data_IF_114560408404
#
_entry.id   IF_114560408404
#
_cell.length_a   1.000
_cell.length_b   1.000
_cell.length_c   1.000
_cell.angle_alpha   90.00
_cell.angle_beta   90.00
_cell.angle_gamma   90.00
#
_symmetry.space_group_name_H-M   'P 1'
#
loop_
_entity.id
_entity.type
_entity.pdbx_description
1 polymer ?
#
# COMPACT_ATOMS: atom_id res chain seq x y z
N UNK A 1 -2.66 -9.59 15.01
CA UNK A 1 -0.84 -10.09 14.68
C UNK A 1 -0.76 -11.73 14.53
N UNK A 2 -0.65 -11.88 13.43
CA UNK A 2 -0.96 -13.51 12.35
C UNK A 2 0.37 -14.33 11.99
N UNK A 3 0.44 -14.71 12.85
CA UNK A 3 1.34 -16.14 12.99
C UNK A 3 1.70 -16.91 11.51
N UNK A 4 2.91 -17.05 10.70
CA UNK A 4 2.89 -17.95 9.89
C UNK A 4 4.27 -18.98 9.94
N UNK A 5 4.71 -20.33 9.57
CA UNK A 5 5.57 -20.97 9.83
C UNK A 5 5.71 -21.21 8.13
N UNK A 6 6.99 -20.57 7.62
CA UNK A 6 7.50 -20.60 6.18
C UNK A 6 8.86 -21.56 6.35
N UNK A 7 8.90 -22.19 4.58
CA UNK A 7 10.32 -22.66 4.60
C UNK A 7 10.83 -21.64 3.99
N UNK A 8 12.07 -21.06 3.73
CA UNK A 8 12.63 -20.26 3.09
C UNK A 8 14.14 -20.85 2.34
N UNK A 9 14.53 -20.99 1.08
CA UNK A 9 15.98 -21.38 1.31
C UNK A 9 17.04 -20.50 1.97
N UNK A 10 18.26 -21.48 1.73
CA UNK A 10 19.11 -20.59 2.12
C UNK A 10 19.29 -19.18 1.56
N UNK A 11 19.53 -18.96 0.09
CA UNK A 11 19.92 -17.80 -0.45
C UNK A 11 18.96 -16.64 0.42
N UNK A 12 17.21 -16.77 0.04
CA UNK A 12 16.12 -16.23 0.98
C UNK A 12 16.59 -15.18 2.43
N UNK A 13 16.90 -17.09 2.88
CA UNK A 13 17.69 -16.94 4.51
C UNK A 13 18.51 -15.54 4.95
N UNK A 14 19.61 -15.67 3.72
CA UNK A 14 20.93 -14.37 3.51
C UNK A 14 20.55 -13.00 3.37
N UNK A 15 19.63 -12.81 2.54
CA UNK A 15 18.96 -11.66 2.02
C UNK A 15 18.00 -11.10 3.29
N UNK A 16 17.39 -12.31 3.95
CA UNK A 16 17.02 -11.71 4.90
C UNK A 16 17.57 -11.05 6.11
N UNK A 17 18.34 -11.48 6.46
CA UNK A 17 19.40 -10.91 7.65
C UNK A 17 20.07 -9.56 7.20
N UNK A 18 20.51 -9.71 5.52
CA UNK A 18 20.96 -8.21 4.99
C UNK A 18 20.00 -6.84 5.46
N UNK A 19 18.68 -7.70 4.81
CA UNK A 19 17.28 -6.56 5.25
C UNK A 19 17.41 -6.22 6.61
N UNK A 20 17.26 -7.43 7.76
CA UNK A 20 17.30 -6.85 9.12
C UNK A 20 18.41 -6.09 9.38
N UNK A 21 19.45 -6.06 8.92
CA UNK A 21 20.92 -5.24 9.71
C UNK A 21 20.82 -4.04 9.20
N UNK A 22 20.20 -4.10 7.89
CA UNK A 22 20.35 -2.48 6.89
C UNK A 22 19.01 -1.57 7.24
N UNK A 23 18.16 -2.16 8.46
CA UNK A 23 16.84 -1.51 9.17
C UNK A 23 16.86 -1.57 10.31
N UNK A 24 18.14 -2.22 10.92
CA UNK A 24 18.34 -2.05 12.40
C UNK A 24 16.82 -2.51 12.70
N UNK A 25 16.61 -3.97 12.48
CA UNK A 25 15.09 -4.30 12.67
C UNK A 25 15.36 -5.57 13.59
N UNK A 26 14.55 -5.99 14.55
CA UNK A 26 14.91 -7.34 15.54
C UNK A 26 14.49 -8.33 15.18
N UNK A 27 14.14 -8.98 14.29
CA UNK A 27 13.79 -10.17 13.92
C UNK A 27 13.24 -10.30 12.63
N UNK A 28 13.48 -11.53 11.46
CA UNK A 28 13.74 -11.75 10.52
C UNK A 28 11.85 -11.51 9.48
N UNK A 29 11.15 -11.54 10.68
CA UNK A 29 9.62 -11.61 10.55
C UNK A 29 9.46 -10.01 10.51
N UNK A 30 10.14 -8.85 10.90
CA UNK A 30 9.96 -7.89 10.54
C UNK A 30 10.96 -6.87 9.40
N UNK A 31 11.74 -7.85 9.21
CA UNK A 31 12.80 -8.18 7.13
C UNK A 31 11.34 -8.13 6.62
N UNK A 32 10.90 -9.36 6.93
CA UNK A 32 9.94 -9.88 5.83
C UNK A 32 8.43 -8.78 5.75
N UNK A 33 8.27 -8.02 7.03
CA UNK A 33 7.10 -7.23 6.51
C UNK A 33 7.69 -5.88 5.67
N UNK A 34 9.00 -5.34 5.75
CA UNK A 34 9.68 -4.26 5.63
C UNK A 34 9.46 -4.77 3.29
N UNK A 35 9.96 -5.99 2.99
CA UNK A 35 10.02 -6.70 2.12
C UNK A 35 8.59 -6.73 1.88
N UNK A 36 7.72 -7.05 2.15
CA UNK A 36 6.20 -7.13 1.56
C UNK A 36 5.68 -5.45 1.39
N UNK A 37 6.15 -4.61 2.76
CA UNK A 37 5.57 -3.27 2.01
C UNK A 37 6.27 -2.41 1.40
N UNK A 38 7.81 -3.08 0.17
CA UNK A 38 8.21 -2.51 -0.37
C UNK A 38 7.65 -3.08 -2.21
N UNK A 39 7.66 -4.01 -1.94
CA UNK A 39 6.93 -5.07 -3.04
C UNK A 39 5.42 -4.63 -2.99
N UNK A 40 4.85 -3.94 -2.37
CA UNK A 40 3.48 -3.59 -2.54
C UNK A 40 3.69 -2.36 -3.29
N UNK A 41 4.68 -1.07 -3.19
CA UNK A 41 4.76 -0.27 -4.05
C UNK A 41 5.13 -1.04 -5.62
N UNK A 42 5.87 -2.23 -5.98
CA UNK A 42 6.24 -2.12 -7.02
C UNK A 42 4.87 -3.17 -8.12
N UNK A 43 3.94 -3.96 -6.96
CA UNK A 43 2.83 -5.10 -7.46
C UNK A 43 1.58 -4.64 -7.29
N UNK A 44 1.02 -3.91 -5.95
CA UNK A 44 -0.25 -3.10 -5.99
C UNK A 44 -0.20 -1.88 -6.91
N UNK A 45 -0.79 -2.01 -8.38
CA UNK A 45 -1.74 -1.24 -8.82
C UNK A 45 -2.26 -0.41 -7.65
N UNK A 46 -1.98 1.33 -8.40
CA UNK A 46 -2.26 2.07 -7.54
C UNK A 46 -4.11 2.23 -6.37
N UNK A 47 -4.86 1.58 -7.34
CA UNK A 47 -6.31 1.54 -7.45
C UNK A 47 -6.31 0.32 -5.90
N UNK A 48 -5.24 -0.53 -5.69
CA UNK A 48 -5.33 -2.09 -4.99
C UNK A 48 -5.03 -1.58 -3.59
N UNK A 49 -4.20 -0.04 -3.40
CA UNK A 49 -3.34 0.08 -2.58
C UNK A 49 -4.58 0.64 -1.14
N UNK A 50 -4.21 -0.04 -0.11
CA UNK A 50 -4.93 0.22 0.85
C UNK A 50 -5.70 1.73 1.35
N UNK A 51 -4.63 2.58 1.23
CA UNK A 51 -4.82 4.01 1.40
C UNK A 51 -5.75 4.55 0.33
N UNK A 52 -5.46 3.95 -1.30
CA UNK A 52 -6.73 4.04 -2.20
C UNK A 52 -7.89 3.65 -1.72
N UNK A 53 -8.11 2.80 -1.41
CA UNK A 53 -8.78 1.81 -0.63
C UNK A 53 -9.71 2.52 0.32
N UNK A 54 -9.36 2.76 1.47
CA UNK A 54 -9.63 4.04 2.32
C UNK A 54 -10.61 4.69 2.11
N UNK A 55 -9.71 5.61 0.96
CA UNK A 55 -10.33 7.27 0.28
C UNK A 55 -11.13 7.20 -0.70
N UNK A 56 -11.31 5.70 -1.62
CA UNK A 56 -12.46 5.51 -2.23
C UNK A 56 -13.81 5.63 -1.24
N UNK A 57 -13.40 4.01 -0.37
CA UNK A 57 -15.00 4.43 0.71
C UNK A 57 -14.95 5.38 1.44
N UNK A 58 -14.31 6.38 1.57
CA UNK A 58 -14.32 7.88 2.86
C UNK A 58 -15.40 8.50 1.60
N UNK A 59 -14.90 8.38 0.04
CA UNK A 59 -15.70 9.01 -0.98
C UNK A 59 -17.25 8.86 -1.10
N UNK A 60 -17.07 7.65 -1.18
CA UNK A 60 -18.42 7.02 -2.05
C UNK A 60 -19.29 6.58 -0.41
N UNK A 61 -19.67 7.67 0.84
CA UNK A 61 -20.42 7.90 1.75
C UNK A 61 -20.79 9.03 1.62
N UNK A 62 -19.81 10.18 1.40
CA UNK A 62 -20.49 11.88 0.24
C UNK A 62 -21.81 11.35 -0.50
N UNK A 63 -22.32 12.85 -0.79
CA UNK A 63 -23.48 12.50 -1.21
C UNK A 63 -22.89 13.31 -2.71
N UNK A 64 -23.42 12.11 -3.54
CA UNK A 64 -22.84 12.63 -4.89
C UNK A 64 -23.22 13.95 -5.82
N UNK A 65 -22.75 14.75 -6.77
CA UNK A 65 -23.47 16.29 -7.05
C UNK A 65 -23.21 15.93 -8.91
N UNK A 66 -24.33 15.92 -9.10
CA UNK A 66 -24.80 15.64 -10.19
C UNK A 66 -23.90 17.06 -11.11
N UNK A 67 -23.17 17.47 -11.74
CA UNK A 67 -22.18 18.18 -12.63
C UNK A 67 -23.03 18.20 -13.88
N UNK A 68 -23.26 17.21 -14.81
CA UNK A 68 -23.79 17.29 -16.26
C UNK A 68 -22.53 18.00 -16.63
N UNK A 69 -21.85 18.65 -17.01
CA UNK A 69 -21.43 19.07 -17.94
C UNK A 69 -19.76 19.75 -17.44
N UNK A 70 -18.72 19.40 -18.05
CA UNK A 70 -17.32 19.79 -17.85
C UNK A 70 -17.28 21.84 -17.86
N UNK A 71 -18.38 22.22 -18.86
CA UNK A 71 -18.65 23.55 -18.53
C UNK A 71 -19.15 24.17 -17.06
N UNK A 72 -20.09 23.40 -16.51
CA UNK A 72 -20.63 23.53 -15.22
C UNK A 72 -19.54 23.20 -14.10
N UNK A 73 -18.15 22.38 -14.37
CA UNK A 73 -17.37 21.89 -13.74
C UNK A 73 -16.42 23.12 -13.58
N UNK A 74 -15.86 23.85 -14.26
CA UNK A 74 -15.22 25.04 -14.17
C UNK A 74 -15.76 25.78 -13.84
N UNK A 75 -17.04 26.12 -13.84
CA UNK A 75 -17.49 26.98 -13.17
C UNK A 75 -17.97 27.48 -12.01
N UNK A 76 -17.85 25.96 -10.93
CA UNK A 76 -17.60 25.70 -9.91
C UNK A 76 -16.92 25.48 -9.42
N UNK A 77 -15.27 25.08 -9.61
CA UNK A 77 -14.39 25.18 -8.94
C UNK A 77 -13.05 25.49 -9.75
N UNK A 78 -13.20 26.00 -11.27
CA UNK A 78 -11.89 26.71 -11.55
C UNK A 78 -12.46 28.18 -11.39
N UNK A 79 -11.98 29.51 -10.84
CA UNK A 79 -11.70 30.81 -10.71
C UNK A 79 -10.92 31.14 -11.64
#
# INVERSE_FOLDING_TARGET
MVQAIINVNERTNQVLNIVKAKYNLRDKSEAINVMAEKYEENILEPELRPEYIRKARRIMKEKPIHIGSMENFRKRYEK
#
